data_IF_589290414051
#
_entry.id   IF_589290414051
#
_cell.length_a   1.000
_cell.length_b   1.000
_cell.length_c   1.000
_cell.angle_alpha   90.00
_cell.angle_beta   90.00
_cell.angle_gamma   90.00
#
_symmetry.space_group_name_H-M   'P 1'
#
loop_
_entity.id
_entity.type
_entity.pdbx_description
1 polymer ?
#
# COMPACT_ATOMS: atom_id res chain seq x y z
N UNK A 1 -3.79 -8.26 8.44
CA UNK A 1 -2.82 -9.30 9.00
C UNK A 1 -1.75 -8.64 10.17
N UNK A 2 -1.47 -9.21 11.41
CA UNK A 2 0.00 -8.85 11.82
C UNK A 2 1.47 -9.57 12.13
N UNK A 3 2.48 -9.20 11.89
CA UNK A 3 3.37 -10.05 12.15
C UNK A 3 4.06 -10.21 13.67
N UNK A 4 4.33 -10.99 14.37
CA UNK A 4 5.04 -11.37 15.71
C UNK A 4 6.51 -11.25 15.41
N UNK A 5 7.22 -10.96 15.96
CA UNK A 5 8.97 -10.90 16.13
C UNK A 5 9.19 -11.33 17.36
N UNK A 6 9.96 -12.59 17.64
CA UNK A 6 10.56 -12.93 19.00
C UNK A 6 11.58 -11.77 19.56
N UNK A 7 11.23 -11.29 20.38
CA UNK A 7 12.06 -10.15 21.38
C UNK A 7 13.36 -10.34 20.86
N UNK A 8 14.09 -11.69 20.91
CA UNK A 8 15.68 -11.53 20.38
C UNK A 8 15.69 -11.22 19.18
N UNK A 9 15.07 -10.98 18.08
CA UNK A 9 15.25 -11.13 17.03
C UNK A 9 14.87 -9.74 16.49
N UNK A 10 14.14 -8.55 17.30
CA UNK A 10 14.31 -7.24 16.88
C UNK A 10 15.16 -6.46 16.53
N UNK A 11 16.23 -6.15 17.56
CA UNK A 11 17.45 -6.10 17.43
C UNK A 11 17.98 -6.21 15.68
N UNK A 12 17.42 -7.54 15.11
CA UNK A 12 18.34 -8.14 13.41
C UNK A 12 17.42 -7.45 12.82
N UNK A 13 16.23 -7.08 12.95
CA UNK A 13 15.01 -7.11 12.12
C UNK A 13 14.62 -5.52 11.94
N UNK A 14 14.78 -4.78 12.97
CA UNK A 14 13.53 -3.37 13.19
C UNK A 14 14.61 -2.74 12.86
N UNK A 15 15.65 -2.19 12.76
CA UNK A 15 16.77 -1.53 12.56
C UNK A 15 16.25 -1.51 10.76
N UNK A 16 16.45 -1.79 10.20
CA UNK A 16 15.99 -2.24 8.33
C UNK A 16 15.14 -2.08 8.58
N UNK A 17 13.66 -2.54 8.69
CA UNK A 17 12.33 -1.89 8.33
C UNK A 17 12.27 -0.26 8.86
N UNK A 18 12.67 -0.34 9.75
CA UNK A 18 12.75 1.62 10.14
C UNK A 18 13.06 2.33 9.50
N UNK A 19 14.58 2.19 9.15
CA UNK A 19 15.00 2.55 7.81
C UNK A 19 14.21 3.03 6.84
N UNK A 20 13.72 1.78 6.28
CA UNK A 20 13.18 1.95 5.01
C UNK A 20 11.56 2.61 5.35
N UNK A 21 10.91 2.50 6.32
CA UNK A 21 9.66 3.26 6.28
C UNK A 21 9.65 4.75 6.70
N UNK A 22 10.84 4.87 7.40
CA UNK A 22 11.04 6.43 8.15
C UNK A 22 11.76 7.53 7.15
N UNK A 23 12.69 6.61 6.26
CA UNK A 23 13.66 7.65 5.64
C UNK A 23 13.21 8.63 4.86
N UNK A 24 11.95 8.70 4.31
CA UNK A 24 11.26 9.65 3.62
C UNK A 24 10.28 10.83 4.10
N UNK A 25 9.82 10.15 5.56
CA UNK A 25 8.71 11.35 5.99
C UNK A 25 7.74 11.03 5.41
N UNK A 26 7.25 10.11 4.56
CA UNK A 26 6.22 10.20 4.06
C UNK A 26 5.20 8.90 4.70
N UNK A 27 5.76 8.53 6.04
CA UNK A 27 4.95 7.48 7.40
C UNK A 27 4.74 8.00 8.42
N UNK A 28 4.04 8.08 9.71
CA UNK A 28 3.97 8.34 10.72
C UNK A 28 3.89 6.65 11.94
N UNK A 29 5.00 6.62 12.31
CA UNK A 29 4.80 5.66 13.54
C UNK A 29 3.73 5.47 14.42
N UNK A 30 2.46 4.53 14.57
CA UNK A 30 1.58 4.43 15.39
C UNK A 30 1.51 3.11 15.77
N UNK A 31 0.99 3.33 17.53
CA UNK A 31 0.86 2.18 17.96
C UNK A 31 -0.89 2.07 18.12
N UNK A 32 -1.27 0.62 17.29
CA UNK A 32 -3.18 0.43 17.47
C UNK A 32 -3.52 -0.45 17.64
N UNK A 33 -4.50 -0.53 18.10
CA UNK A 33 -5.40 -1.90 18.28
C UNK A 33 -5.80 -2.67 16.82
N UNK A 34 -5.33 -3.98 16.80
CA UNK A 34 -5.61 -4.91 16.01
C UNK A 34 -6.55 -5.76 16.26
N UNK A 35 -7.33 -5.89 15.65
CA UNK A 35 -8.26 -7.11 15.52
C UNK A 35 -7.91 -8.51 14.64
N UNK A 36 -7.84 -9.66 15.74
CA UNK A 36 -6.76 -10.91 15.07
C UNK A 36 -8.09 -12.01 15.23
N UNK A 37 -8.00 -12.92 15.07
CA UNK A 37 -8.63 -14.43 15.36
C UNK A 37 -8.47 -14.69 16.68
N UNK A 38 -7.08 -14.45 17.30
CA UNK A 38 -6.85 -14.29 18.61
C UNK A 38 -7.03 -13.76 19.75
N UNK A 39 -7.92 -12.22 19.27
CA UNK A 39 -8.31 -11.42 19.99
C UNK A 39 -7.74 -9.85 19.42
N UNK A 40 -7.59 -8.99 20.39
CA UNK A 40 -7.06 -7.47 20.02
C UNK A 40 -5.39 -7.64 20.49
N UNK A 41 -4.56 -7.30 19.51
CA UNK A 41 -3.47 -7.31 20.04
C UNK A 41 -3.42 -5.52 19.60
N UNK A 42 -1.89 -5.36 20.57
CA UNK A 42 -1.41 -4.00 20.21
C UNK A 42 -0.31 -3.67 19.17
N UNK A 43 -0.16 -3.28 17.81
CA UNK A 43 0.67 -3.41 16.93
C UNK A 43 1.14 -2.17 16.79
N UNK A 44 2.62 -1.98 16.41
CA UNK A 44 3.26 -0.91 15.80
C UNK A 44 2.75 -0.85 14.07
N UNK A 45 2.36 0.06 13.57
CA UNK A 45 1.75 0.24 12.12
C UNK A 45 2.68 1.91 11.75
N UNK A 46 3.19 1.68 10.21
CA UNK A 46 3.15 2.93 9.35
C UNK A 46 2.30 3.28 8.76
N UNK A 47 2.07 4.23 9.16
CA UNK A 47 0.23 5.25 8.20
C UNK A 47 1.19 6.46 7.60
N UNK A 48 0.08 6.32 6.64
CA UNK A 48 0.66 7.62 5.73
C UNK A 48 0.65 9.03 6.27
N UNK A 49 1.45 9.90 6.26
CA UNK A 49 1.71 11.35 6.69
C UNK A 49 0.73 12.17 5.90
N UNK A 50 -0.36 12.32 6.39
CA UNK A 50 -1.37 13.46 5.72
C UNK A 50 -0.88 14.90 5.34
N UNK A 51 0.29 14.99 5.68
CA UNK A 51 0.80 16.84 6.06
C UNK A 51 1.62 16.55 5.14
N UNK A 52 2.09 15.77 4.87
CA UNK A 52 3.89 15.40 3.73
C UNK A 52 3.02 15.79 2.20
N UNK A 53 3.56 17.06 1.44
CA UNK A 53 3.54 17.32 0.70
C UNK A 53 3.15 16.83 -0.93
N UNK A 54 4.29 15.49 -0.84
CA UNK A 54 3.69 14.08 -1.61
C UNK A 54 2.60 13.33 -1.35
N UNK A 55 1.32 13.99 -0.25
CA UNK A 55 0.07 12.81 -0.28
C UNK A 55 -0.64 13.80 -0.95
N UNK A 56 -1.33 13.05 -1.98
CA UNK A 56 -2.84 13.32 -2.65
C UNK A 56 -3.72 12.50 -2.09
N UNK A 57 -4.79 13.74 -1.34
CA UNK A 57 -5.85 13.53 -1.00
C UNK A 57 -6.93 12.80 -1.93
N UNK A 58 -7.14 13.43 -3.05
CA UNK A 58 -8.08 13.07 -4.00
C UNK A 58 -7.54 13.54 -4.83
N UNK A 59 -7.98 12.12 -5.98
CA UNK A 59 -7.49 12.09 -7.82
C UNK A 59 -8.95 11.80 -8.03
N UNK A 60 -9.02 12.03 -9.60
CA UNK A 60 -9.99 11.70 -10.35
C UNK A 60 -9.16 10.07 -10.65
N UNK A 61 -10.18 9.43 -10.44
CA UNK A 61 -10.20 7.67 -10.70
C UNK A 61 -9.59 7.74 -12.77
N UNK A 62 -9.64 8.36 -13.30
CA UNK A 62 -9.15 8.51 -14.54
C UNK A 62 -7.46 8.88 -14.79
N UNK A 63 -7.61 10.25 -13.97
CA UNK A 63 -5.88 10.42 -13.55
C UNK A 63 -5.07 9.62 -12.79
N UNK A 64 -5.73 8.91 -12.03
CA UNK A 64 -4.83 8.23 -11.11
C UNK A 64 -5.06 6.88 -11.83
N UNK A 65 -5.54 6.26 -12.72
CA UNK A 65 -4.92 4.92 -13.56
C UNK A 65 -4.05 5.85 -14.46
N UNK A 66 -3.80 6.41 -15.32
CA UNK A 66 -3.34 7.35 -15.89
C UNK A 66 -1.41 7.55 -15.46
N UNK A 67 -1.72 7.78 -13.73
CA UNK A 67 -0.51 7.93 -13.25
C UNK A 67 0.01 6.15 -12.64
N UNK A 68 -0.80 5.59 -12.34
CA UNK A 68 -0.33 4.08 -12.22
C UNK A 68 -0.01 3.40 -13.66
N UNK A 69 -0.57 3.82 -14.66
CA UNK A 69 -0.05 3.08 -16.14
C UNK A 69 1.11 3.38 -16.52
N UNK A 70 1.64 4.93 -16.19
CA UNK A 70 3.15 5.22 -16.25
C UNK A 70 4.04 5.44 -15.52
N UNK A 71 3.88 4.97 -14.26
CA UNK A 71 4.90 5.29 -13.33
C UNK A 71 5.49 4.41 -12.73
N UNK A 72 6.90 3.77 -12.76
CA UNK A 72 7.74 2.84 -12.79
C UNK A 72 8.29 3.49 -11.75
N UNK A 73 9.29 2.38 -10.55
CA UNK A 73 10.66 2.66 -9.40
C UNK A 73 11.40 1.58 -9.60
N UNK A 74 12.31 1.66 -8.74
CA UNK A 74 13.41 0.85 -8.40
C UNK A 74 12.97 -0.74 -7.79
N UNK A 75 11.41 -0.85 -7.99
CA UNK A 75 10.93 -1.97 -7.81
C UNK A 75 9.99 -2.67 -8.85
N UNK A 76 10.02 -1.82 -9.84
CA UNK A 76 9.25 -2.23 -11.01
C UNK A 76 7.81 -1.52 -11.24
N UNK A 77 6.96 -1.81 -12.07
CA UNK A 77 5.89 -1.14 -12.07
C UNK A 77 4.63 -0.79 -11.20
N UNK A 78 4.28 0.15 -11.34
CA UNK A 78 3.07 0.76 -10.27
C UNK A 78 2.00 0.26 -10.41
N UNK A 79 1.60 -0.37 -11.50
CA UNK A 79 0.69 -1.34 -12.18
C UNK A 79 0.67 -2.66 -11.42
N UNK A 80 2.23 -3.78 -11.49
CA UNK A 80 1.98 -4.63 -10.91
C UNK A 80 1.70 -4.53 -9.63
N UNK A 81 2.67 -3.47 -8.90
CA UNK A 81 2.36 -3.70 -7.39
C UNK A 81 0.75 -3.24 -6.88
N UNK A 82 -0.01 -2.68 -7.66
CA UNK A 82 -1.34 -2.27 -7.78
C UNK A 82 -2.46 -3.26 -7.77
N UNK A 83 -2.12 -4.06 -8.65
CA UNK A 83 -2.82 -5.39 -9.28
C UNK A 83 -2.21 -7.01 -8.38
N UNK A 84 -0.71 -6.68 -7.88
CA UNK A 84 -0.07 -8.00 -7.14
C UNK A 84 -0.95 -7.76 -5.62
N UNK A 85 -1.16 -6.35 -4.92
CA UNK A 85 -1.57 -5.60 -3.94
C UNK A 85 -2.96 -6.38 -3.62
N UNK A 86 -3.97 -5.80 -4.45
CA UNK A 86 -5.33 -6.05 -4.25
C UNK A 86 -5.40 -7.82 -4.44
N UNK A 87 -4.72 -8.40 -5.43
CA UNK A 87 -4.81 -9.93 -5.17
C UNK A 87 -4.44 -10.45 -4.04
N UNK A 88 -3.26 -9.99 -3.45
CA UNK A 88 -2.87 -10.29 -1.62
C UNK A 88 -3.96 -10.08 -0.68
N UNK A 89 -4.31 -8.79 -0.79
CA UNK A 89 -5.85 -8.58 -0.07
C UNK A 89 -6.80 -9.76 -0.02
N UNK A 90 -7.08 -10.10 -1.06
CA UNK A 90 -8.38 -11.19 -1.49
C UNK A 90 -8.01 -12.74 -0.73
N UNK A 91 -6.60 -13.08 -1.33
CA UNK A 91 -6.24 -14.25 -0.70
C UNK A 91 -6.00 -13.97 0.40
N UNK A 92 -5.69 -13.09 1.33
CA UNK A 92 -6.05 -12.93 2.86
C UNK A 92 -7.45 -12.57 3.41
N UNK A 93 -8.72 -12.42 2.53
CA UNK A 93 -9.62 -12.20 3.14
C UNK A 93 -10.23 -11.19 3.17
N UNK A 94 -9.42 -9.72 2.94
CA UNK A 94 -9.32 -8.54 3.04
C UNK A 94 -10.01 -8.05 1.81
N UNK A 95 -10.97 -7.34 2.27
CA UNK A 95 -12.16 -6.77 1.18
C UNK A 95 -11.66 -4.95 0.95
N UNK A 96 -11.25 -5.13 0.03
CA UNK A 96 -11.03 -3.49 -0.35
C UNK A 96 -11.61 -2.91 -1.51
N UNK A 97 -12.92 -2.52 -1.62
CA UNK A 97 -13.73 -2.20 -2.64
C UNK A 97 -12.90 -1.00 -3.76
N UNK A 98 -12.35 0.09 -3.60
CA UNK A 98 -11.65 1.09 -3.73
C UNK A 98 -10.26 0.18 -4.52
N UNK A 99 -9.27 -0.35 -4.10
CA UNK A 99 -8.15 -0.94 -4.78
C UNK A 99 -8.81 -1.97 -5.71
N UNK A 100 -9.67 -2.86 -5.43
CA UNK A 100 -10.24 -3.73 -5.99
C UNK A 100 -10.78 -3.38 -7.19
N UNK A 101 -11.54 -2.05 -7.54
CA UNK A 101 -12.10 -1.16 -8.63
C UNK A 101 -10.92 -0.90 -9.70
N UNK A 102 -10.04 -0.38 -8.92
CA UNK A 102 -8.55 0.30 -9.54
C UNK A 102 -7.92 -0.46 -10.57
N UNK A 103 -7.40 -2.07 -9.53
CA UNK A 103 -7.03 -3.10 -9.95
C UNK A 103 -7.36 -3.28 -11.36
N UNK A 104 -9.33 -3.90 -11.36
CA UNK A 104 -9.73 -4.63 -12.42
C UNK A 104 -9.72 -3.58 -13.53
N UNK A 105 -9.44 -1.62 -13.17
CA UNK A 105 -9.22 -1.24 -14.30
C UNK A 105 -7.87 -1.32 -15.04
N UNK A 106 -7.18 -1.57 -14.29
CA UNK A 106 -5.86 -1.75 -14.47
C UNK A 106 -4.93 -3.08 -16.03
N UNK A 107 -5.78 -3.70 -15.23
CA UNK A 107 -6.36 -5.40 -15.99
C UNK A 107 -6.81 -5.29 -17.54
N UNK A 108 -8.03 -4.73 -17.17
CA UNK A 108 -8.49 -4.08 -18.73
C UNK A 108 -7.28 -3.40 -19.77
N UNK A 109 -7.29 -3.86 -21.31
CA UNK A 109 -7.13 -3.05 -22.14
C UNK A 109 -7.11 -1.51 -22.55
N UNK A 110 -6.05 -1.28 -22.61
CA UNK A 110 -5.95 0.68 -22.98
C UNK A 110 -6.87 0.70 -24.01
N UNK A 111 -8.08 1.69 -23.82
CA UNK A 111 -9.40 1.68 -24.98
C UNK A 111 -8.58 2.91 -25.37
N UNK A 112 -7.81 2.63 -27.27
CA UNK A 112 -7.04 3.71 -27.89
C UNK A 112 -7.81 4.99 -27.86
N UNK A 113 -7.83 5.81 -26.94
CA UNK A 113 -8.23 7.19 -27.14
C UNK A 113 -8.37 7.70 -28.52
N UNK A 114 -10.15 7.54 -28.95
CA UNK A 114 -10.28 8.08 -29.93
C UNK A 114 -9.91 9.90 -30.43
N UNK A 115 -8.61 9.60 -30.96
CA UNK A 115 -8.58 11.55 -31.35
C UNK A 115 -9.26 11.60 -32.27
N UNK A 116 -10.21 13.16 -31.85
CA UNK A 116 -10.86 13.99 -32.25
C UNK A 116 -10.30 15.19 -33.11
#
# INVERSE_FOLDING_TARGET
MVYRLAGQAVPDYFPALWEREMSTGAYLPRWINCATDEGLVRALVFVMNRDNPAYIRALPDAELLAIVRRASGRYGRCTEYVVQTAQALRAAGIRDARLDRIARRLEEPDDPQVDN
#
